data_IF_594491318299
#
_entry.id   IF_594491318299
#
_cell.length_a   1.000
_cell.length_b   1.000
_cell.length_c   1.000
_cell.angle_alpha   90.00
_cell.angle_beta   90.00
_cell.angle_gamma   90.00
#
_symmetry.space_group_name_H-M   'P 1'
#
loop_
_entity.id
_entity.type
_entity.pdbx_description
1 polymer ?
#
# COMPACT_ATOMS: atom_id res chain seq x y z
N UNK A 1 -7.51 -6.17 -12.28
CA UNK A 1 -6.96 -4.83 -12.54
C UNK A 1 -6.44 -3.88 -11.54
N UNK A 2 -5.37 -3.60 -11.32
CA UNK A 2 -5.05 -2.65 -10.21
C UNK A 2 -5.26 -1.36 -10.17
N UNK A 3 -5.84 -0.54 -9.28
CA UNK A 3 -6.22 1.20 -9.74
C UNK A 3 -5.07 1.36 -9.48
N UNK A 4 -4.26 2.44 -10.32
CA UNK A 4 -3.51 3.50 -10.39
C UNK A 4 -3.94 4.88 -9.27
N UNK A 5 -3.08 5.02 -8.27
CA UNK A 5 -2.73 6.37 -7.53
C UNK A 5 -2.17 6.43 -7.12
N UNK A 6 -1.35 7.67 -6.93
CA UNK A 6 -0.07 8.14 -6.70
C UNK A 6 -0.21 8.99 -5.00
N UNK A 7 0.66 8.43 -4.26
CA UNK A 7 0.92 8.87 -2.98
C UNK A 7 1.84 9.74 -2.77
N UNK A 8 1.32 10.69 -1.53
CA UNK A 8 2.40 11.92 -0.93
C UNK A 8 2.98 11.35 0.03
N UNK A 9 4.60 11.18 0.68
CA UNK A 9 4.60 10.85 1.97
C UNK A 9 5.65 11.90 2.74
N UNK A 10 5.24 12.48 3.34
CA UNK A 10 6.15 13.71 4.46
C UNK A 10 7.17 13.14 4.82
N UNK A 11 8.82 13.37 4.48
CA UNK A 11 9.75 12.45 4.96
C UNK A 11 9.59 13.24 7.12
N UNK A 12 10.05 12.24 7.67
CA UNK A 12 9.64 12.25 8.79
C UNK A 12 8.80 12.13 9.85
N UNK A 13 7.47 11.95 8.86
CA UNK A 13 5.98 12.04 9.57
C UNK A 13 5.62 10.79 9.64
N UNK A 14 4.28 10.13 10.38
CA UNK A 14 3.80 9.11 10.19
C UNK A 14 2.98 9.38 8.89
N UNK A 15 2.74 7.90 8.15
CA UNK A 15 1.90 7.97 6.94
C UNK A 15 1.11 7.20 7.34
N UNK A 16 -0.18 7.45 7.57
CA UNK A 16 -2.09 6.36 7.79
C UNK A 16 -2.22 6.80 5.88
N UNK A 17 -3.12 5.72 5.47
CA UNK A 17 -4.08 5.91 4.48
C UNK A 17 -4.78 5.16 4.26
N UNK A 18 -5.98 5.14 4.85
CA UNK A 18 -7.54 4.05 4.54
C UNK A 18 -7.72 4.12 3.00
N UNK A 19 -8.40 2.69 2.78
CA UNK A 19 -8.37 2.42 1.11
C UNK A 19 -9.70 1.93 1.05
N UNK A 20 -10.15 2.32 0.51
CA UNK A 20 -11.52 1.47 0.06
C UNK A 20 -11.13 0.03 -1.23
N UNK A 21 -11.23 -0.92 -1.57
CA UNK A 21 -11.24 -1.98 -2.56
C UNK A 21 -12.48 -1.86 -3.02
N UNK A 22 -12.83 -2.26 -4.28
CA UNK A 22 -13.91 -2.58 -4.96
C UNK A 22 -13.64 -3.97 -5.88
N UNK A 23 -14.54 -4.99 -6.19
CA UNK A 23 -14.63 -5.86 -7.20
C UNK A 23 -15.11 -5.21 -8.27
N UNK A 24 -14.71 -6.08 -9.51
CA UNK A 24 -14.75 -5.66 -11.00
C UNK A 24 -16.54 -5.47 -11.20
N UNK A 25 -17.36 -5.52 -10.01
CA UNK A 25 -18.61 -5.17 -10.66
C UNK A 25 -19.34 -4.24 -9.22
N UNK A 26 -17.63 -3.24 -9.35
CA UNK A 26 -18.18 -1.88 -8.09
C UNK A 26 -18.35 -2.09 -7.04
N UNK A 27 -18.79 -3.45 -6.21
CA UNK A 27 -19.28 -3.23 -5.07
C UNK A 27 -18.35 -3.59 -4.08
N UNK A 28 -17.91 -3.41 -2.85
CA UNK A 28 -16.96 -3.39 -2.36
C UNK A 28 -16.16 -5.03 -1.93
N UNK A 29 -14.84 -4.92 -1.94
CA UNK A 29 -14.04 -6.14 -2.29
C UNK A 29 -14.14 -6.94 -0.91
N UNK A 30 -14.82 -7.94 -0.87
CA UNK A 30 -15.01 -8.90 0.04
C UNK A 30 -13.63 -9.37 0.36
N UNK A 31 -12.82 -9.09 1.96
CA UNK A 31 -11.49 -9.36 2.42
C UNK A 31 -11.83 -10.40 4.09
N UNK A 32 -13.33 -10.77 3.83
CA UNK A 32 -12.93 -11.48 4.82
C UNK A 32 -12.41 -12.75 5.04
N UNK A 33 -12.35 -13.40 6.02
CA UNK A 33 -11.73 -15.30 5.97
C UNK A 33 -10.09 -15.16 5.80
N UNK A 34 -10.31 -15.61 4.49
CA UNK A 34 -8.22 -16.19 4.31
C UNK A 34 -7.64 -14.91 3.51
N UNK A 35 -8.34 -13.79 3.39
CA UNK A 35 -7.25 -12.93 3.09
C UNK A 35 -6.19 -12.40 4.20
N UNK A 36 -5.25 -11.98 2.96
CA UNK A 36 -4.55 -10.81 3.43
C UNK A 36 -3.57 -10.04 2.58
N UNK A 37 -3.32 -8.28 3.49
CA UNK A 37 -2.40 -7.58 2.70
C UNK A 37 -1.49 -7.10 2.86
N UNK A 38 -0.83 -6.88 1.47
CA UNK A 38 0.94 -6.71 1.88
C UNK A 38 0.65 -5.22 0.62
N UNK A 39 1.53 -4.24 0.88
CA UNK A 39 2.17 -3.19 0.00
C UNK A 39 3.67 -3.08 0.15
N UNK A 40 4.36 -2.90 -0.95
CA UNK A 40 5.64 -2.53 -0.79
C UNK A 40 6.09 -1.52 -1.71
N UNK A 41 7.11 -0.50 -1.07
CA UNK A 41 7.74 0.36 -2.11
C UNK A 41 8.95 0.29 -2.22
N UNK A 42 9.26 0.70 -3.78
CA UNK A 42 10.61 0.61 -4.00
C UNK A 42 10.96 1.80 -4.56
N UNK A 43 12.53 2.19 -5.31
CA UNK A 43 13.15 3.19 -5.96
C UNK A 43 12.56 3.16 -7.29
N UNK A 44 12.60 1.72 -7.81
CA UNK A 44 12.38 1.45 -8.87
C UNK A 44 11.72 -0.06 -8.91
N UNK A 45 11.02 -0.12 -10.46
CA UNK A 45 10.34 -1.83 -10.11
C UNK A 45 11.69 -2.72 -10.40
N UNK A 46 12.70 -2.59 -10.67
CA UNK A 46 13.49 -3.48 -10.54
C UNK A 46 14.76 -3.21 -9.35
N UNK A 47 14.42 -2.74 -8.45
CA UNK A 47 15.37 -2.47 -6.74
C UNK A 47 15.10 -4.03 -6.19
N UNK A 48 15.99 -4.03 -5.54
CA UNK A 48 15.91 -5.21 -4.67
C UNK A 48 15.79 -4.61 -3.16
N UNK A 49 16.07 -3.17 -2.58
CA UNK A 49 15.56 -2.87 -1.55
C UNK A 49 14.85 -2.07 -1.44
N UNK A 50 14.05 -2.75 -0.07
CA UNK A 50 12.30 -2.14 -0.34
C UNK A 50 11.67 -1.90 0.99
N UNK A 51 10.68 -0.89 0.98
CA UNK A 51 10.05 -0.43 2.49
C UNK A 51 8.48 -1.24 2.27
N UNK A 52 8.44 -1.85 3.31
CA UNK A 52 7.31 -2.52 3.20
C UNK A 52 6.18 -1.61 4.25
N UNK A 53 4.56 -1.09 3.72
CA UNK A 53 3.93 -0.75 4.34
C UNK A 53 3.52 -1.49 5.64
N UNK A 54 2.99 -0.86 6.78
CA UNK A 54 2.12 -1.74 7.56
C UNK A 54 0.76 -1.79 7.52
N UNK A 55 0.69 -2.87 6.79
CA UNK A 55 -0.61 -2.97 6.02
C UNK A 55 -1.86 -4.16 7.03
N UNK A 56 -2.85 -3.05 7.10
CA UNK A 56 -4.04 -4.30 7.80
C UNK A 56 -5.05 -4.27 7.22
N UNK A 57 -6.30 -5.09 7.27
CA UNK A 57 -7.95 -5.04 6.92
C UNK A 57 -8.52 -4.62 7.73
N UNK A 58 -8.97 -3.21 7.95
CA UNK A 58 -9.92 -2.45 8.74
C UNK A 58 -11.05 -3.19 8.79
N UNK A 59 -11.51 -3.31 7.88
CA UNK A 59 -12.72 -3.72 7.29
C UNK A 59 -13.23 -4.82 6.34
N UNK A 60 -13.43 -5.90 7.13
CA UNK A 60 -13.30 -6.90 5.78
C UNK A 60 -14.22 -7.34 4.38
N UNK A 61 -15.43 -7.08 4.83
CA UNK A 61 -16.43 -7.25 4.72
C UNK A 61 -16.75 -5.94 3.61
N UNK A 62 -16.25 -5.07 4.34
CA UNK A 62 -16.42 -3.82 3.54
C UNK A 62 -15.55 -3.52 2.23
N UNK A 63 -14.41 -4.17 2.13
CA UNK A 63 -12.69 -3.80 1.82
C UNK A 63 -12.13 -2.97 1.90
N UNK A 64 -12.43 -2.58 3.24
CA UNK A 64 -11.47 -1.41 3.58
C UNK A 64 -9.75 -1.50 4.32
N UNK A 65 -9.03 -1.33 3.99
CA UNK A 65 -7.58 -1.74 4.52
C UNK A 65 -6.93 -0.33 4.52
N UNK A 66 -6.08 -0.45 5.34
CA UNK A 66 -5.10 1.06 6.16
C UNK A 66 -3.54 0.19 5.59
N UNK A 67 -2.93 1.69 5.10
CA UNK A 67 -1.53 1.34 4.77
C UNK A 67 -0.77 2.31 6.21
N UNK A 68 0.23 2.16 6.41
CA UNK A 68 0.72 2.91 7.93
C UNK A 68 2.25 3.24 7.46
N UNK A 69 3.10 4.03 7.41
CA UNK A 69 4.38 3.93 7.87
C UNK A 69 5.20 4.95 9.12
N UNK A 70 5.66 4.48 9.89
CA UNK A 70 5.89 5.06 10.94
C UNK A 70 6.92 6.15 10.69
N UNK A 71 6.89 7.46 11.15
CA UNK A 71 7.95 8.22 11.07
C UNK A 71 9.78 8.14 10.81
N UNK A 72 10.25 7.18 11.80
CA UNK A 72 10.99 6.24 11.33
C UNK A 72 11.35 6.03 10.21
N UNK A 73 9.94 5.24 9.92
CA UNK A 73 10.48 4.65 8.30
C UNK A 73 10.61 5.52 6.93
N UNK A 74 9.50 6.47 7.43
CA UNK A 74 9.60 7.74 6.56
C UNK A 74 11.07 8.49 6.19
N UNK A 75 11.46 8.97 7.39
CA UNK A 75 12.82 9.53 7.66
C UNK A 75 13.99 8.69 7.10
N UNK A 76 13.96 7.72 6.91
CA UNK A 76 15.04 6.63 6.28
C UNK A 76 14.54 7.21 4.92
N UNK A 77 13.70 6.99 4.14
CA UNK A 77 13.81 7.72 2.89
C UNK A 77 14.44 8.71 2.10
N UNK A 78 14.66 8.60 1.52
CA UNK A 78 15.69 9.70 0.82
C UNK A 78 14.41 10.60 0.03
N UNK A 79 14.68 11.72 -0.18
CA UNK A 79 13.37 12.61 -0.45
C UNK A 79 13.38 12.35 -2.16
N UNK A 80 12.39 12.28 -3.13
CA UNK A 80 12.11 11.76 -4.10
C UNK A 80 11.03 10.72 -4.74
N UNK A 81 11.25 9.96 -5.86
CA UNK A 81 10.42 9.51 -6.07
C UNK A 81 10.06 8.13 -6.43
N UNK A 82 9.14 7.15 -5.98
CA UNK A 82 9.01 5.77 -5.56
C UNK A 82 8.29 5.10 -6.52
N UNK A 83 8.08 3.85 -6.12
CA UNK A 83 7.00 2.94 -6.73
C UNK A 83 6.64 1.98 -5.90
N UNK A 84 5.31 2.04 -6.09
CA UNK A 84 4.64 1.23 -4.94
C UNK A 84 3.53 -0.17 -5.89
N UNK A 85 3.10 -0.94 -4.82
CA UNK A 85 2.11 -1.54 -5.14
C UNK A 85 1.05 -2.11 -3.97
N UNK A 86 0.19 -2.61 -3.96
CA UNK A 86 -0.46 -2.89 -2.68
C UNK A 86 -1.27 -4.27 -3.26
N UNK A 87 -0.90 -5.70 -2.96
CA UNK A 87 -1.84 -6.76 -3.48
C UNK A 87 -2.13 -7.22 -1.88
N UNK A 88 -3.61 -8.16 -2.49
CA UNK A 88 -4.38 -9.05 -1.61
C UNK A 88 -3.90 -10.46 -1.92
N UNK A 89 -4.25 -11.60 -0.86
CA UNK A 89 -3.79 -12.98 -0.80
C UNK A 89 -4.45 -13.59 -0.46
N UNK A 90 -5.41 -13.93 -1.19
CA UNK A 90 -6.08 -15.76 -0.95
C UNK A 90 -5.92 -16.84 -0.42
N UNK A 91 -5.65 -17.04 0.80
CA UNK A 91 -5.03 -18.31 0.85
C UNK A 91 -6.35 -19.50 0.82
N UNK A 92 -7.04 -19.13 0.62
CA UNK A 92 -8.33 -20.79 0.46
C UNK A 92 -8.22 -20.86 -1.46
N UNK A 93 -7.78 -19.83 -2.50
CA UNK A 93 -7.28 -20.01 -3.35
C UNK A 93 -6.08 -19.83 -4.15
N UNK A 94 -5.12 -19.90 -3.14
CA UNK A 94 -3.84 -19.46 -3.26
C UNK A 94 -3.75 -18.24 -4.64
N UNK A 95 -4.68 -17.23 -4.36
CA UNK A 95 -4.47 -16.28 -5.52
C UNK A 95 -4.22 -15.41 -5.06
N UNK A 96 -3.08 -14.36 -5.93
CA UNK A 96 -2.35 -12.82 -5.13
C UNK A 96 -3.09 -12.03 -6.58
N UNK A 97 -3.23 -10.99 -6.07
CA UNK A 97 -4.43 -9.94 -7.07
C UNK A 97 -3.46 -8.27 -6.54
N UNK A 98 -3.07 -7.83 -7.53
CA UNK A 98 -2.74 -6.32 -7.47
C UNK A 98 -4.15 -5.86 -7.07
N UNK A 99 -3.93 -5.07 -6.40
CA UNK A 99 -5.11 -4.29 -6.12
C UNK A 99 -5.21 -2.57 -6.47
N UNK A 100 -3.25 -2.30 -5.93
CA UNK A 100 -3.37 -0.86 -6.43
C UNK A 100 -1.79 -0.35 -6.41
N UNK A 101 -1.92 0.18 -7.33
CA UNK A 101 -0.34 1.00 -7.73
C UNK A 101 -0.47 1.86 -8.23
N UNK A 102 1.31 2.17 -8.14
CA UNK A 102 1.27 3.90 -8.33
C UNK A 102 2.95 4.41 -7.98
N UNK A 103 3.12 5.45 -7.88
CA UNK A 103 3.99 6.49 -7.64
C UNK A 103 3.99 7.06 -6.32
N UNK A 104 5.38 7.16 -5.46
CA UNK A 104 5.16 7.78 -4.08
C UNK A 104 5.90 8.88 -4.39
N UNK A 105 5.97 10.08 -4.08
CA UNK A 105 6.43 10.97 -3.84
C UNK A 105 6.81 11.10 -2.61
N UNK A 106 8.25 11.44 -1.86
CA UNK A 106 8.85 11.70 -0.51
C UNK A 106 9.50 12.93 -0.23
N UNK A 107 8.47 14.03 0.01
CA UNK A 107 8.87 15.40 -0.06
C UNK A 107 9.74 15.57 1.69
N UNK A 108 10.94 16.22 1.21
CA UNK A 108 11.83 16.62 2.28
C UNK A 108 11.28 17.02 3.40
N UNK A 109 11.75 16.94 4.66
CA UNK A 109 12.24 17.46 6.02
C UNK A 109 12.81 18.42 6.29
N UNK A 110 12.25 19.73 6.53
CA UNK A 110 13.12 20.81 7.07
C UNK A 110 13.09 20.83 8.38
N UNK A 111 12.61 19.79 9.38
CA UNK A 111 13.15 19.83 10.36
C UNK A 111 14.49 19.15 11.06
#
# INVERSE_FOLDING_TARGET
MATQANITIDQGSDYVSDIDLTASDGSPQDLSNTFTVAGTIKKTYTSTASVAFTATISNATGGQITLALTAAQTSAMKAGRYVYDVEIYDSNNSTTTRVLEGQVNVTPSVT
#
